data_IF_257340001564
#
_entry.id   IF_257340001564
#
_cell.length_a   1.000
_cell.length_b   1.000
_cell.length_c   1.000
_cell.angle_alpha   90.00
_cell.angle_beta   90.00
_cell.angle_gamma   90.00
#
_symmetry.space_group_name_H-M   'P 1'
#
loop_
_entity.id
_entity.type
_entity.pdbx_description
1 polymer ?
#
# COMPACT_ATOMS: atom_id res chain seq x y z
N UNK A 1 0.67 2.80 -23.38
CA UNK A 1 -0.51 3.28 -22.78
C UNK A 1 0.03 4.47 -23.38
N UNK A 2 -1.19 5.65 -24.34
CA UNK A 2 -1.05 6.86 -24.56
C UNK A 2 -1.11 8.10 -23.89
N UNK A 3 -2.07 7.46 -22.67
CA UNK A 3 -2.11 8.59 -21.61
C UNK A 3 -3.00 7.44 -20.06
N UNK A 4 -2.54 7.92 -18.80
CA UNK A 4 -2.61 7.42 -17.84
C UNK A 4 -4.18 7.93 -17.48
N UNK A 5 -5.62 6.70 -16.99
CA UNK A 5 -6.57 7.29 -16.81
C UNK A 5 -6.15 8.28 -15.58
N UNK A 6 -7.47 9.49 -15.19
CA UNK A 6 -7.53 10.21 -13.92
C UNK A 6 -8.32 9.21 -13.28
N UNK A 7 -8.11 9.22 -11.79
CA UNK A 7 -8.95 8.46 -11.12
C UNK A 7 -8.24 8.79 -9.67
N UNK A 8 -8.91 10.02 -9.10
CA UNK A 8 -8.83 10.82 -7.77
C UNK A 8 -9.87 10.60 -6.76
N UNK A 9 -10.89 9.62 -6.80
CA UNK A 9 -11.66 9.16 -6.08
C UNK A 9 -12.43 7.60 -5.90
N UNK A 10 -12.80 7.49 -5.46
CA UNK A 10 -13.53 5.70 -5.05
C UNK A 10 -14.47 5.60 -6.44
N UNK A 11 -15.23 6.52 -6.09
CA UNK A 11 -16.33 6.67 -7.37
C UNK A 11 -15.92 6.79 -8.70
N UNK A 12 -14.59 6.99 -8.97
CA UNK A 12 -14.12 6.99 -10.46
C UNK A 12 -13.28 6.30 -10.55
N UNK A 13 -13.23 5.24 -9.51
CA UNK A 13 -11.90 4.26 -9.67
C UNK A 13 -13.30 2.96 -10.25
N UNK A 14 -14.62 3.21 -9.27
CA UNK A 14 -15.16 2.56 -9.83
C UNK A 14 -16.21 2.47 -11.12
N UNK A 15 -16.51 3.59 -11.40
CA UNK A 15 -16.86 3.82 -12.96
C UNK A 15 -15.92 3.64 -13.64
N UNK A 16 -14.39 3.61 -13.72
CA UNK A 16 -13.30 3.19 -14.49
C UNK A 16 -13.47 1.35 -14.81
N UNK A 17 -13.72 0.69 -14.05
CA UNK A 17 -14.21 -0.94 -13.87
C UNK A 17 -15.43 -0.77 -14.38
N UNK A 18 -16.38 -0.40 -14.50
CA UNK A 18 -17.77 0.05 -15.21
C UNK A 18 -17.38 -0.42 -16.86
N UNK A 19 -17.02 0.95 -16.64
CA UNK A 19 -16.40 1.15 -18.35
C UNK A 19 -15.78 0.08 -18.77
N UNK A 20 -14.85 -0.36 -18.41
CA UNK A 20 -14.24 -1.58 -18.76
C UNK A 20 -14.71 -2.80 -19.37
N UNK A 21 -16.27 -2.66 -19.09
CA UNK A 21 -17.11 -4.32 -19.51
C UNK A 21 -16.97 -4.80 -18.00
N UNK A 22 -16.04 -4.66 -16.93
CA UNK A 22 -16.42 -5.72 -16.39
C UNK A 22 -16.86 -5.38 -15.12
N UNK A 23 -17.04 -6.82 -13.97
CA UNK A 23 -17.95 -6.32 -13.03
C UNK A 23 -16.88 -6.62 -11.76
N UNK A 24 -17.28 -6.40 -10.84
CA UNK A 24 -16.67 -5.90 -9.02
C UNK A 24 -18.27 -6.74 -8.19
N UNK A 25 -17.21 -7.22 -7.22
CA UNK A 25 -17.77 -7.54 -6.16
C UNK A 25 -17.50 -6.84 -4.87
N UNK A 26 -18.12 -6.36 -4.49
CA UNK A 26 -18.29 -5.22 -3.03
C UNK A 26 -17.71 -6.41 -1.31
N UNK A 27 -16.18 -6.18 -1.38
CA UNK A 27 -15.68 -7.37 -0.41
C UNK A 27 -15.69 -6.56 1.10
N UNK A 28 -15.67 -5.28 1.18
CA UNK A 28 -16.26 -4.84 2.50
C UNK A 28 -16.73 -2.90 2.20
N UNK A 29 -16.97 -2.45 3.12
CA UNK A 29 -17.25 -0.79 3.21
C UNK A 29 -16.56 -0.72 4.45
N UNK A 30 -15.89 0.67 3.91
CA UNK A 30 -15.14 1.46 5.09
C UNK A 30 -16.04 2.25 6.35
N UNK A 31 -15.69 3.23 6.96
CA UNK A 31 -16.57 3.62 8.34
C UNK A 31 -17.28 4.37 7.57
N UNK A 32 -16.93 5.18 6.71
CA UNK A 32 -17.66 5.94 5.77
C UNK A 32 -18.49 5.59 4.59
N UNK A 33 -18.71 4.02 4.12
CA UNK A 33 -19.32 3.24 3.51
C UNK A 33 -18.89 3.69 2.10
N UNK A 34 -17.70 3.91 1.91
CA UNK A 34 -16.82 3.35 0.66
C UNK A 34 -16.59 1.86 0.19
N UNK A 35 -17.10 1.52 -0.73
CA UNK A 35 -16.67 0.27 -1.23
C UNK A 35 -15.47 0.08 -1.73
N UNK A 36 -14.96 -1.51 -0.87
CA UNK A 36 -13.72 -2.37 -1.59
C UNK A 36 -14.17 -2.95 -2.15
N UNK A 37 -13.53 -3.52 -3.30
CA UNK A 37 -14.07 -3.84 -4.38
C UNK A 37 -12.85 -5.29 -4.99
N UNK A 38 -13.50 -6.01 -5.04
CA UNK A 38 -12.78 -7.24 -6.38
C UNK A 38 -13.41 -7.60 -7.30
N UNK A 39 -12.32 -7.26 -8.60
CA UNK A 39 -12.53 -7.62 -9.75
C UNK A 39 -12.01 -9.43 -9.96
N UNK A 40 -12.96 -9.95 -10.96
CA UNK A 40 -12.53 -11.32 -11.25
C UNK A 40 -12.10 -10.90 -12.89
N UNK A 41 -11.04 -11.00 -13.28
CA UNK A 41 -10.54 -11.06 -14.72
C UNK A 41 -9.34 -12.44 -14.73
N UNK A 42 -8.95 -12.57 -16.07
CA UNK A 42 -8.72 -14.13 -16.60
C UNK A 42 -9.57 -15.23 -17.31
N UNK A 43 -9.39 -16.35 -16.92
CA UNK A 43 -9.59 -17.30 -17.29
C UNK A 43 -10.25 -17.85 -16.14
N UNK A 44 -10.50 -19.26 -15.75
CA UNK A 44 -10.86 -20.17 -15.08
C UNK A 44 -9.75 -21.31 -14.21
N UNK A 45 -8.85 -21.07 -14.33
CA UNK A 45 -7.66 -21.85 -14.18
C UNK A 45 -7.34 -21.87 -13.18
N UNK A 46 -7.14 -22.75 -12.75
CA UNK A 46 -6.60 -23.21 -11.42
C UNK A 46 -4.85 -23.55 -11.22
N UNK A 47 -4.05 -23.17 -10.21
CA UNK A 47 -4.64 -22.09 -8.90
C UNK A 47 -4.57 -21.13 -9.49
N UNK A 48 -5.79 -19.97 -8.53
CA UNK A 48 -6.08 -18.02 -8.76
C UNK A 48 -4.69 -17.82 -8.87
N UNK A 49 -4.73 -16.47 -9.44
CA UNK A 49 -3.90 -15.47 -8.99
C UNK A 49 -4.41 -13.99 -8.16
N UNK A 50 -3.98 -13.35 -7.13
CA UNK A 50 -4.60 -12.51 -6.41
C UNK A 50 -3.10 -11.74 -7.20
N UNK A 51 -4.14 -10.14 -7.03
CA UNK A 51 -3.01 -8.77 -7.24
C UNK A 51 -3.92 -7.66 -6.19
N UNK A 52 -3.20 -7.18 -5.37
CA UNK A 52 -3.62 -6.15 -4.90
C UNK A 52 -3.29 -4.63 -4.80
N UNK A 53 -3.55 -3.52 -4.87
CA UNK A 53 -2.92 -2.57 -4.91
C UNK A 53 -3.47 -1.32 -3.58
N UNK A 54 -3.16 -0.09 -3.40
CA UNK A 54 -3.41 0.75 -2.63
C UNK A 54 -4.10 0.60 -1.30
N UNK A 55 -3.29 0.27 -0.67
CA UNK A 55 -2.89 -0.17 0.64
C UNK A 55 -2.70 0.98 1.15
N UNK A 56 -1.68 2.11 0.68
CA UNK A 56 -1.81 3.50 0.60
C UNK A 56 -1.86 4.01 -0.30
N UNK A 57 -2.76 4.62 0.24
CA UNK A 57 -3.46 5.86 -0.67
C UNK A 57 -2.40 6.75 -1.68
N UNK A 58 -0.94 7.10 -1.01
CA UNK A 58 -0.21 8.01 -1.67
C UNK A 58 0.69 7.13 -2.60
N UNK A 59 0.46 6.02 -2.85
CA UNK A 59 1.00 5.03 -3.81
C UNK A 59 -0.01 5.01 -5.14
N UNK A 60 -0.39 5.80 -6.23
CA UNK A 60 -1.04 6.25 -7.16
C UNK A 60 -1.01 4.60 -8.53
N UNK A 61 0.66 4.22 -8.68
CA UNK A 61 1.12 3.48 -9.31
C UNK A 61 0.47 2.11 -9.71
N UNK A 62 0.55 1.71 -8.07
CA UNK A 62 -0.40 0.23 -8.00
C UNK A 62 -1.67 -0.05 -8.46
N UNK A 63 -2.28 1.31 -7.58
CA UNK A 63 -3.75 1.68 -8.46
C UNK A 63 -4.26 1.43 -9.54
N UNK A 64 -3.14 2.40 -10.28
CA UNK A 64 -3.93 2.50 -11.70
C UNK A 64 -2.73 1.45 -12.75
N UNK A 65 -2.11 0.64 -12.04
CA UNK A 65 -1.38 -1.00 -12.71
C UNK A 65 -2.40 -1.58 -12.68
N UNK A 66 -3.42 -2.05 -11.54
CA UNK A 66 -4.36 -2.88 -11.25
C UNK A 66 -5.70 -2.27 -11.77
N UNK A 67 -5.76 -1.17 -12.78
CA UNK A 67 -6.77 -1.17 -13.47
C UNK A 67 -6.76 -1.33 -14.81
N UNK A 68 -5.38 -1.18 -15.39
CA UNK A 68 -4.86 -1.68 -16.53
C UNK A 68 -4.99 -2.68 -16.54
N UNK A 69 -4.46 -3.83 -15.69
CA UNK A 69 -4.42 -5.59 -15.15
C UNK A 69 -5.73 -5.63 -15.63
N UNK A 70 -6.74 -5.08 -14.96
CA UNK A 70 -8.11 -5.55 -15.54
C UNK A 70 -8.66 -5.18 -16.32
N UNK A 71 -8.11 -4.36 -17.59
CA UNK A 71 -8.59 -3.90 -18.64
C UNK A 71 -8.17 -4.78 -19.65
N UNK A 72 -6.53 -5.29 -19.15
CA UNK A 72 -5.80 -6.31 -20.99
C UNK A 72 -4.86 -7.39 -20.47
N UNK A 73 -5.11 -7.56 -18.56
CA UNK A 73 -4.61 -8.96 -18.61
C UNK A 73 -5.01 -9.80 -19.32
N UNK A 74 -4.60 -10.88 -20.07
CA UNK A 74 -4.86 -11.69 -20.74
C UNK A 74 -4.38 -13.38 -20.08
N UNK A 75 -4.98 -14.11 -19.27
CA UNK A 75 -4.27 -15.51 -18.67
C UNK A 75 -5.46 -15.85 -18.77
N UNK A 76 -4.97 -17.68 -18.89
CA UNK A 76 -5.80 -18.50 -18.58
C UNK A 76 -6.80 -19.11 -17.26
N UNK A 77 -5.87 -17.88 -16.15
CA UNK A 77 -5.87 -18.33 -14.99
C UNK A 77 -7.18 -17.47 -14.72
N UNK A 78 -8.02 -17.84 -13.02
CA UNK A 78 -8.62 -16.83 -12.84
C UNK A 78 -7.97 -15.76 -12.00
N UNK A 79 -8.24 -15.03 -12.06
CA UNK A 79 -7.41 -13.43 -11.55
C UNK A 79 -8.78 -13.02 -10.55
N UNK A 80 -8.05 -12.42 -9.39
CA UNK A 80 -8.63 -11.38 -8.09
C UNK A 80 -7.75 -10.35 -8.09
N UNK A 81 -8.64 -9.14 -8.55
CA UNK A 81 -7.71 -7.81 -7.85
C UNK A 81 -8.24 -7.22 -7.35
N UNK A 82 -7.75 -6.28 -6.10
CA UNK A 82 -8.41 -5.70 -5.28
C UNK A 82 -7.43 -4.08 -5.57
N UNK A 83 -8.04 -3.32 -6.84
CA UNK A 83 -6.88 -2.06 -7.25
C UNK A 83 -6.84 -1.31 -6.13
N UNK A 84 -8.08 -1.16 -5.39
CA UNK A 84 -7.62 0.11 -4.12
C UNK A 84 -8.22 -0.27 -2.88
N UNK A 85 -7.40 -0.68 -1.74
CA UNK A 85 -7.57 -1.37 -0.43
C UNK A 85 -7.79 -0.19 0.79
N UNK A 86 -7.17 1.29 0.27
CA UNK A 86 -7.90 1.78 0.86
C UNK A 86 -8.18 3.23 0.76
N UNK A 87 -9.83 2.86 0.30
CA UNK A 87 -10.86 3.87 -0.46
C UNK A 87 -10.78 5.20 0.20
N UNK A 88 -10.73 5.57 1.90
CA UNK A 88 -10.84 6.32 2.51
C UNK A 88 -9.66 7.46 2.31
N UNK A 89 -8.48 6.87 1.96
CA UNK A 89 -7.42 7.87 2.20
C UNK A 89 -6.90 8.08 0.64
N UNK A 90 -7.79 7.35 -0.46
CA UNK A 90 -7.68 7.62 -1.92
C UNK A 90 -8.10 9.30 -2.46
N UNK A 91 -8.88 9.17 -1.80
CA UNK A 91 -9.73 11.17 -2.39
C UNK A 91 -9.05 12.24 -1.71
N UNK A 92 -7.57 12.28 -0.90
CA UNK A 92 -6.81 13.47 -0.43
C UNK A 92 -7.58 13.48 1.29
N UNK A 93 -6.27 14.31 1.26
CA UNK A 93 -6.98 14.66 3.08
C UNK A 93 -7.99 15.52 3.41
N UNK A 94 -8.19 16.53 2.79
CA UNK A 94 -9.46 17.45 2.54
C UNK A 94 -10.62 16.38 2.33
N UNK A 95 -10.61 15.62 1.67
CA UNK A 95 -12.02 14.52 1.44
C UNK A 95 -11.83 13.78 2.39
N UNK A 96 -11.24 13.53 3.51
CA UNK A 96 -11.04 12.52 4.90
C UNK A 96 -11.69 13.65 5.71
N UNK A 97 -11.02 14.85 5.89
CA UNK A 97 -11.51 15.85 6.71
C UNK A 97 -13.06 16.07 6.12
N UNK A 98 -13.70 16.25 5.22
CA UNK A 98 -15.11 16.66 4.85
C UNK A 98 -15.80 15.88 5.52
N UNK A 99 -15.58 14.39 4.99
CA UNK A 99 -16.26 12.88 5.43
C UNK A 99 -16.61 13.20 7.04
N UNK A 100 -15.62 13.29 7.79
CA UNK A 100 -15.86 13.66 9.08
C UNK A 100 -16.34 14.63 9.69
N UNK A 101 -16.18 15.70 9.47
CA UNK A 101 -17.05 17.21 9.32
C UNK A 101 -18.53 17.22 8.76
N UNK A 102 -18.57 15.92 7.69
CA UNK A 102 -19.67 16.62 7.36
C UNK A 102 -20.03 17.34 6.60
N UNK A 103 -19.06 18.17 5.78
CA UNK A 103 -19.00 19.52 4.92
C UNK A 103 -17.74 19.77 4.27
N UNK A 104 -17.86 20.08 2.73
CA UNK A 104 -16.55 20.50 2.12
C UNK A 104 -15.79 20.94 2.80
N UNK A 105 -14.52 20.72 2.36
CA UNK A 105 -13.17 20.90 2.95
C UNK A 105 -12.20 21.64 1.69
N UNK A 106 -11.17 22.84 2.03
CA UNK A 106 -10.35 23.35 1.35
C UNK A 106 -9.06 23.32 1.91
N UNK A 107 -7.84 22.85 1.43
CA UNK A 107 -7.17 23.21 2.48
C UNK A 107 -5.96 23.56 1.20
N UNK A 108 -5.21 24.81 1.66
CA UNK A 108 -4.44 25.29 0.88
C UNK A 108 -2.97 25.38 0.73
N UNK A 109 -2.78 24.84 2.28
CA UNK A 109 -1.21 24.80 3.02
C UNK A 109 -1.17 23.93 3.98
N UNK A 110 -0.56 23.75 4.83
CA UNK A 110 -0.24 22.99 6.18
C UNK A 110 -0.04 23.71 7.05
N UNK A 111 -0.48 25.20 6.91
CA UNK A 111 -0.38 26.08 7.84
C UNK A 111 -2.14 26.32 8.46
N UNK A 112 -3.01 26.35 7.09
CA UNK A 112 -4.59 26.13 7.13
C UNK A 112 -5.03 24.55 7.67
N UNK A 113 -4.23 23.73 6.97
CA UNK A 113 -4.71 22.18 7.76
C UNK A 113 -4.43 22.73 9.46
N UNK A 114 -3.71 22.72 10.09
CA UNK A 114 -3.16 22.74 11.46
C UNK A 114 -4.47 23.41 12.08
N UNK A 115 -4.66 24.93 11.01
CA UNK A 115 -6.11 26.10 11.58
C UNK A 115 -6.66 25.30 11.98
N UNK A 116 -7.51 24.52 10.50
CA UNK A 116 -8.65 23.97 10.44
C UNK A 116 -8.91 22.68 11.79
N UNK A 117 -8.03 21.86 11.49
CA UNK A 117 -7.81 20.81 12.81
C UNK A 117 -8.02 21.58 14.53
N UNK A 118 -7.36 22.75 14.51
CA UNK A 118 -7.42 23.23 15.83
C UNK A 118 -8.69 23.73 16.31
N UNK A 119 -9.40 24.43 14.97
CA UNK A 119 -10.20 25.48 15.09
C UNK A 119 -11.82 23.94 15.52
N UNK A 120 -11.65 22.93 14.31
CA UNK A 120 -12.71 21.83 14.47
C UNK A 120 -12.67 21.10 14.93
N UNK A 121 -11.29 20.75 15.75
CA UNK A 121 -11.35 19.12 17.00
C UNK A 121 -11.07 19.28 17.94
N UNK A 122 -10.74 18.24 18.91
CA UNK A 122 -10.36 18.23 20.17
C UNK A 122 -8.93 18.15 20.00
N UNK A 123 -8.46 18.96 20.28
CA UNK A 123 -6.46 18.78 20.15
C UNK A 123 -6.55 18.12 21.59
N UNK A 124 -5.66 17.05 21.22
CA UNK A 124 -5.39 15.76 22.15
C UNK A 124 -3.36 16.04 21.99
N UNK A 125 -2.64 16.51 21.01
CA UNK A 125 -1.26 16.65 21.13
C UNK A 125 -1.18 17.74 19.94
N UNK A 126 -0.10 18.78 20.71
CA UNK A 126 0.59 19.67 19.87
C UNK A 126 2.27 19.72 20.12
N UNK A 127 2.76 19.99 19.55
CA UNK A 127 4.30 19.97 19.06
C UNK A 127 4.93 21.18 18.43
N UNK A 128 5.81 22.29 18.92
CA UNK A 128 5.92 23.30 17.73
C UNK A 128 7.01 23.04 16.90
N UNK A 129 8.11 22.20 17.33
CA UNK A 129 9.12 21.86 16.21
C UNK A 129 9.14 21.64 14.76
N UNK A 130 8.29 21.21 14.51
CA UNK A 130 7.31 20.49 13.12
C UNK A 130 6.37 20.83 12.61
N UNK A 131 5.18 21.68 13.88
CA UNK A 131 3.68 21.88 13.88
C UNK A 131 3.39 20.39 13.80
N UNK A 132 3.75 19.65 14.86
CA UNK A 132 2.70 18.58 14.86
C UNK A 132 1.39 18.84 15.68
N UNK A 133 0.56 18.14 14.97
CA UNK A 133 -1.01 18.58 15.63
C UNK A 133 -1.53 17.46 15.65
N UNK A 134 -2.27 16.92 16.50
CA UNK A 134 -3.25 15.74 16.79
C UNK A 134 -4.46 15.92 17.15
N UNK A 135 -5.59 15.88 16.26
CA UNK A 135 -6.68 16.83 16.46
C UNK A 135 -8.44 15.56 16.33
N UNK A 136 -8.49 15.19 17.39
CA UNK A 136 -9.93 14.65 17.60
C UNK A 136 -11.11 14.83 16.78
N UNK A 137 -11.57 14.47 15.47
CA UNK A 137 -12.73 14.86 14.78
C UNK A 137 -13.72 13.79 15.35
N UNK A 138 -14.70 13.71 15.66
CA UNK A 138 -15.80 12.27 16.06
C UNK A 138 -14.74 11.33 16.40
N UNK A 139 -14.88 9.78 15.75
CA UNK A 139 -13.94 8.71 16.07
C UNK A 139 -12.51 8.90 15.71
N UNK A 140 -12.44 9.52 14.63
CA UNK A 140 -11.27 9.74 13.55
C UNK A 140 -9.73 10.76 14.72
N UNK A 141 -8.49 10.36 14.09
CA UNK A 141 -7.48 11.00 14.43
C UNK A 141 -6.90 11.93 13.70
N UNK A 142 -7.01 13.04 13.72
CA UNK A 142 -6.47 13.95 12.18
C UNK A 142 -5.15 14.52 12.59
N UNK A 143 -3.92 14.10 11.91
CA UNK A 143 -2.65 14.43 11.95
C UNK A 143 -2.39 15.96 10.88
N UNK A 144 -1.56 16.76 11.51
CA UNK A 144 -1.24 17.82 10.43
C UNK A 144 0.45 17.69 11.07
N UNK A 145 1.61 17.66 9.91
CA UNK A 145 2.63 17.89 10.51
C UNK A 145 3.47 18.39 9.15
N UNK A 146 4.18 19.27 9.09
CA UNK A 146 4.75 19.86 7.84
C UNK A 146 5.99 19.32 7.71
N UNK A 147 6.06 18.78 6.11
CA UNK A 147 6.96 18.00 5.61
C UNK A 147 8.30 18.55 5.97
N UNK A 148 9.34 17.47 6.12
CA UNK A 148 10.56 18.27 6.81
C UNK A 148 11.55 18.14 4.89
N UNK A 149 12.38 18.99 4.98
CA UNK A 149 13.40 18.97 3.55
C UNK A 149 13.80 17.84 3.00
N UNK A 150 14.13 16.82 3.46
CA UNK A 150 14.42 15.08 2.97
C UNK A 150 13.23 14.72 3.18
N UNK A 151 12.00 15.00 3.22
CA UNK A 151 11.28 13.82 3.20
C UNK A 151 10.82 12.50 2.78
N UNK A 152 10.40 11.67 3.70
CA UNK A 152 10.24 10.43 3.37
C UNK A 152 8.50 10.54 2.93
N UNK A 153 7.85 11.53 3.26
CA UNK A 153 6.69 11.87 2.93
C UNK A 153 6.10 11.00 4.24
N UNK A 154 4.39 10.26 4.10
CA UNK A 154 3.76 10.09 5.44
C UNK A 154 4.60 9.19 6.47
N UNK A 155 5.44 8.10 5.74
CA UNK A 155 6.29 7.47 7.07
C UNK A 155 6.93 8.69 8.07
N UNK A 156 7.46 9.73 7.95
CA UNK A 156 7.95 10.52 8.74
C UNK A 156 7.11 10.92 9.61
N UNK A 157 5.74 11.11 9.47
CA UNK A 157 4.92 11.30 10.14
C UNK A 157 4.42 10.52 11.08
N UNK A 158 4.20 9.11 10.68
CA UNK A 158 4.33 7.44 11.27
C UNK A 158 5.57 7.49 12.18
N UNK A 159 6.42 7.78 11.71
CA UNK A 159 7.45 7.57 12.65
C UNK A 159 7.65 8.33 13.91
N UNK A 160 7.16 10.01 13.79
CA UNK A 160 6.88 10.44 14.41
C UNK A 160 6.11 10.29 15.76
N UNK A 161 4.75 9.86 15.13
CA UNK A 161 3.54 9.64 16.07
C UNK A 161 3.79 8.43 16.83
N UNK A 162 4.65 7.44 16.19
CA UNK A 162 5.17 6.38 17.28
C UNK A 162 6.63 6.77 18.30
N UNK A 163 6.91 7.63 17.74
CA UNK A 163 7.85 8.08 19.24
C UNK A 163 7.06 8.97 20.01
N UNK A 164 5.93 9.64 19.88
CA UNK A 164 4.73 10.74 20.43
C UNK A 164 4.64 9.26 21.93
N UNK A 165 3.89 8.78 21.25
CA UNK A 165 3.46 7.40 21.99
C UNK A 165 4.03 6.53 22.99
N UNK A 166 5.51 6.95 22.06
CA UNK A 166 6.63 6.25 23.16
C UNK A 166 6.70 6.73 24.30
N UNK A 167 6.76 8.13 24.69
CA UNK A 167 7.64 9.13 25.69
C UNK A 167 6.17 9.82 26.07
N UNK A 168 4.87 9.51 25.37
CA UNK A 168 3.61 10.16 26.22
C UNK A 168 2.45 9.09 26.22
N UNK A 169 2.83 7.98 26.84
CA UNK A 169 2.00 7.26 27.29
C UNK A 169 0.37 7.62 27.49
N UNK A 170 0.21 8.61 27.99
CA UNK A 170 -1.02 9.44 28.70
C UNK A 170 -2.20 8.96 26.65
N UNK A 171 -1.51 9.29 25.98
CA UNK A 171 -2.38 9.75 24.39
C UNK A 171 -2.71 7.73 24.47
N UNK A 172 -2.30 6.72 25.00
CA UNK A 172 -2.33 5.78 24.14
C UNK A 172 -3.82 5.09 24.65
N UNK A 173 -4.61 5.44 25.82
CA UNK A 173 -5.66 4.94 25.81
C UNK A 173 -6.86 5.96 25.55
N UNK A 174 -6.18 7.26 25.09
CA UNK A 174 -7.20 8.23 24.16
C UNK A 174 -7.20 7.63 22.68
N UNK A 175 -6.58 7.10 22.10
CA UNK A 175 -6.41 6.68 20.54
C UNK A 175 -6.43 5.37 19.99
N UNK A 176 -6.04 4.50 21.21
CA UNK A 176 -6.25 2.75 21.04
C UNK A 176 -7.24 2.40 20.09
N UNK A 177 -7.60 1.88 19.08
CA UNK A 177 -8.21 1.30 18.03
C UNK A 177 -9.40 2.86 17.28
N UNK A 178 -8.76 3.90 17.33
CA UNK A 178 -9.08 5.34 16.09
C UNK A 178 -8.03 4.64 15.29
N UNK A 179 -8.81 5.08 14.23
CA UNK A 179 -8.06 5.41 12.80
C UNK A 179 -7.28 7.03 12.32
N UNK A 180 -6.36 6.85 12.48
CA UNK A 180 -5.91 8.15 11.94
C UNK A 180 -5.44 8.42 10.86
N UNK A 181 -5.64 9.86 10.35
CA UNK A 181 -5.57 10.03 9.09
C UNK A 181 -4.44 11.44 8.98
N UNK A 182 -3.79 12.01 7.82
CA UNK A 182 -2.66 12.43 7.43
C UNK A 182 -2.48 12.92 6.44
N UNK A 183 -1.81 13.91 5.71
CA UNK A 183 -1.43 14.28 4.04
C UNK A 183 -0.30 13.50 3.81
N UNK A 184 -0.17 12.95 2.40
CA UNK A 184 0.80 12.41 1.97
C UNK A 184 2.16 13.36 2.05
N UNK A 185 2.26 14.25 2.35
CA UNK A 185 3.02 15.35 2.03
C UNK A 185 4.86 14.55 1.06
N UNK A 186 4.18 14.36 0.26
CA UNK A 186 4.95 13.66 -0.84
C UNK A 186 5.05 15.11 -2.23
N UNK A 187 5.23 16.02 -1.54
CA UNK A 187 5.42 17.75 -2.15
C UNK A 187 6.36 17.72 -3.49
N UNK A 188 5.04 17.55 -4.79
CA UNK A 188 5.85 17.57 -6.00
C UNK A 188 6.02 15.77 -6.58
N UNK A 189 5.66 15.01 -5.74
CA UNK A 189 5.40 13.66 -6.50
C UNK A 189 4.23 13.65 -7.23
N UNK A 190 3.92 13.12 -8.49
CA UNK A 190 2.79 13.45 -8.95
C UNK A 190 1.87 12.02 -8.67
N UNK A 191 0.65 12.67 -8.96
CA UNK A 191 -0.25 11.81 -8.81
C UNK A 191 -0.86 11.75 -7.02
N UNK A 192 -0.18 12.35 -6.25
CA UNK A 192 -0.10 12.23 -4.64
C UNK A 192 0.12 13.47 -3.77
N UNK A 193 1.29 14.57 -4.23
CA UNK A 193 1.76 15.80 -3.56
C UNK A 193 1.46 15.74 -1.70
N UNK A 194 1.48 16.98 -1.74
CA UNK A 194 1.21 16.92 -0.08
C UNK A 194 -0.30 16.33 0.03
N UNK A 195 -1.31 16.89 -0.46
CA UNK A 195 -2.37 16.69 -0.23
C UNK A 195 -3.89 16.05 -1.19
N UNK A 196 -3.05 15.40 -2.54
CA UNK A 196 -4.03 15.01 -3.22
C UNK A 196 -4.45 13.58 -2.90
N UNK A 197 -3.58 12.87 -1.81
CA UNK A 197 -3.56 11.79 -1.22
C UNK A 197 -3.44 12.06 0.05
N UNK A 198 -4.28 11.15 0.64
CA UNK A 198 -3.84 10.62 1.94
C UNK A 198 -3.09 9.49 2.77
N UNK A 199 -2.37 9.69 4.35
CA UNK A 199 -2.08 8.38 4.21
C UNK A 199 -2.99 8.22 5.75
N UNK A 200 -3.52 6.53 6.03
CA UNK A 200 -4.57 6.13 6.86
C UNK A 200 -3.21 5.17 8.19
N UNK A 201 -3.94 5.07 8.96
CA UNK A 201 -3.06 4.00 9.65
C UNK A 201 -3.83 4.22 11.21
N UNK A 202 -3.88 2.55 11.92
CA UNK A 202 -4.63 2.61 12.74
C UNK A 202 -3.58 2.36 14.36
N UNK A 203 -4.07 2.73 15.62
CA UNK A 203 -3.17 2.46 16.89
C UNK A 203 -3.93 1.48 17.29
N UNK A 204 -2.83 0.59 17.26
CA UNK A 204 -2.93 -0.68 18.16
C UNK A 204 -2.90 -0.99 19.89
N UNK A 205 -3.85 -1.95 20.01
CA UNK A 205 -4.19 -1.88 21.68
C UNK A 205 -2.64 -2.00 22.47
N UNK A 206 -1.33 -2.15 21.93
CA UNK A 206 -0.17 -1.99 22.30
C UNK A 206 0.46 -0.44 22.37
N UNK A 207 -0.84 0.36 21.88
CA UNK A 207 -0.10 1.98 21.12
C UNK A 207 0.95 2.39 20.03
N UNK A 208 1.28 1.23 19.10
CA UNK A 208 1.51 1.58 18.17
C UNK A 208 0.73 2.14 16.89
N UNK A 209 1.44 3.12 16.37
CA UNK A 209 0.60 3.19 14.91
C UNK A 209 0.99 2.89 14.09
N UNK A 210 0.23 2.08 12.81
CA UNK A 210 0.88 0.73 12.20
C UNK A 210 -0.25 0.88 10.65
N UNK A 211 0.36 0.59 9.67
CA UNK A 211 -0.03 1.31 8.48
C UNK A 211 -1.17 -0.19 7.56
N UNK A 212 -1.57 0.20 7.04
CA UNK A 212 -2.86 -0.93 6.93
C UNK A 212 -2.49 -2.25 5.85
N UNK A 213 -0.96 -2.47 5.33
CA UNK A 213 -0.01 -3.34 5.15
C UNK A 213 0.80 -4.14 6.05
N UNK A 214 -0.04 -4.00 7.41
CA UNK A 214 0.41 -4.52 8.28
C UNK A 214 -0.51 -5.26 9.37
N UNK A 215 -0.64 -5.98 10.36
CA UNK A 215 -1.68 -6.59 10.98
C UNK A 215 -2.18 -7.48 10.24
N UNK A 216 -1.88 -8.31 9.36
CA UNK A 216 -2.96 -9.33 8.91
C UNK A 216 -2.85 -10.86 9.69
N UNK A 217 -2.61 -11.23 10.86
CA UNK A 217 -2.31 -12.26 11.96
C UNK A 217 -3.37 -11.53 13.08
N UNK A 218 -3.47 -10.28 12.91
CA UNK A 218 -4.64 -9.99 14.08
C UNK A 218 -5.58 -10.43 14.53
N UNK A 219 -6.54 -10.63 15.24
CA UNK A 219 -7.78 -11.58 15.89
C UNK A 219 -8.92 -10.35 14.83
N UNK A 220 -8.89 -9.34 15.11
CA UNK A 220 -9.28 -8.13 14.96
C UNK A 220 -8.66 -6.41 14.38
N UNK A 221 -7.98 -7.28 12.61
CA UNK A 221 -7.71 -6.07 12.01
C UNK A 221 -8.68 -5.09 11.46
N UNK A 222 -8.11 -3.75 11.47
CA UNK A 222 -9.69 -3.32 10.47
C UNK A 222 -9.78 -4.03 9.00
N UNK A 223 -11.22 -3.20 8.54
CA UNK A 223 -12.21 -3.35 7.81
C UNK A 223 -11.29 -3.96 6.48
N UNK A 224 -10.32 -3.04 6.28
CA UNK A 224 -9.96 -2.82 4.75
C UNK A 224 -8.69 -3.95 4.68
N UNK A 225 -7.76 -4.23 5.87
CA UNK A 225 -6.99 -5.32 6.21
C UNK A 225 -7.57 -7.07 5.54
N UNK A 226 -9.20 -6.89 7.09
CA UNK A 226 -9.52 -8.07 6.89
C UNK A 226 -10.06 -8.30 5.49
N UNK A 227 -10.94 -7.44 5.30
CA UNK A 227 -11.51 -8.04 3.95
C UNK A 227 -10.52 -8.84 2.81
N UNK A 228 -9.25 -8.34 2.72
CA UNK A 228 -8.49 -8.79 1.87
C UNK A 228 -7.75 -10.15 2.29
N UNK A 229 -7.88 -10.10 3.89
CA UNK A 229 -7.05 -11.54 3.96
C UNK A 229 -8.18 -12.63 4.29
N UNK A 230 -9.55 -12.12 4.19
CA UNK A 230 -10.49 -13.39 3.80
C UNK A 230 -10.52 -13.65 2.32
N UNK A 231 -10.46 -13.08 1.74
CA UNK A 231 -9.95 -13.18 0.27
C UNK A 231 -9.68 -14.05 0.02
N UNK A 232 -8.07 -14.02 0.36
CA UNK A 232 -6.89 -14.70 0.26
C UNK A 232 -7.23 -16.09 0.98
N UNK A 233 -7.79 -16.38 2.18
CA UNK A 233 -7.94 -17.47 2.63
C UNK A 233 -9.10 -17.80 1.52
N UNK A 234 -9.97 -17.82 1.15
CA UNK A 234 -10.99 -18.46 0.57
C UNK A 234 -10.45 -18.66 -0.88
N UNK A 235 -9.70 -17.81 -1.53
CA UNK A 235 -9.37 -18.19 -2.96
C UNK A 235 -8.27 -18.69 -2.55
N UNK A 236 -7.67 -19.16 -1.81
CA UNK A 236 -6.25 -19.80 -1.51
C UNK A 236 -5.48 -20.01 -3.20
N UNK A 237 -4.49 -18.72 -2.94
CA UNK A 237 -4.14 -18.24 -4.89
C UNK A 237 -2.74 -19.54 -4.70
N UNK A 238 -2.09 -19.24 -6.21
CA UNK A 238 -1.16 -20.05 -6.38
C UNK A 238 0.08 -18.71 -6.62
N UNK A 239 -0.18 -17.34 -7.01
CA UNK A 239 0.35 -16.47 -6.88
C UNK A 239 -0.24 -15.39 -6.23
N UNK A 240 0.71 -14.45 -5.64
CA UNK A 240 0.39 -13.02 -5.20
C UNK A 240 1.32 -12.34 -5.56
N UNK A 241 0.16 -10.79 -5.96
CA UNK A 241 1.19 -9.78 -6.37
C UNK A 241 0.86 -8.45 -5.85
N UNK A 242 1.36 -7.77 -4.64
CA UNK A 242 0.97 -6.61 -3.96
C UNK A 242 1.77 -4.86 -4.28
N UNK A 243 0.91 -4.55 -5.29
CA UNK A 243 1.38 -3.49 -6.02
C UNK A 243 1.98 -2.04 -5.47
N UNK A 244 3.20 -1.98 -4.89
CA UNK A 244 3.55 -0.43 -3.59
C UNK A 244 4.28 0.24 -4.80
N UNK A 245 4.60 1.70 -3.47
CA UNK A 245 5.70 2.17 -4.31
C UNK A 245 6.44 2.13 -3.25
N UNK A 246 8.19 2.50 -3.52
CA UNK A 246 9.23 2.25 -2.41
C UNK A 246 9.52 3.87 -2.18
N UNK A 247 10.45 4.15 -1.68
CA UNK A 247 11.02 5.45 -1.21
C UNK A 247 11.80 5.83 -2.64
N UNK A 248 12.28 7.09 -2.73
CA UNK A 248 13.41 7.13 -3.67
C UNK A 248 12.87 6.71 -5.39
N UNK A 249 13.89 6.72 -6.04
CA UNK A 249 14.22 6.59 -7.76
C UNK A 249 13.69 5.39 -8.24
N UNK A 250 14.34 4.37 -7.33
CA UNK A 250 14.80 2.84 -7.90
C UNK A 250 13.77 2.18 -7.54
N UNK A 251 13.78 0.89 -7.99
CA UNK A 251 12.76 -0.40 -7.94
C UNK A 251 13.50 -1.66 -7.13
N UNK A 252 12.95 -1.96 -6.66
CA UNK A 252 13.45 -3.15 -5.73
C UNK A 252 12.00 -4.24 -5.58
N UNK A 253 12.51 -5.32 -5.42
CA UNK A 253 11.48 -6.28 -5.39
C UNK A 253 11.39 -7.02 -3.61
N UNK A 254 10.22 -7.02 -3.37
CA UNK A 254 10.25 -7.75 -1.70
C UNK A 254 9.44 -9.00 -1.49
N UNK A 255 10.09 -9.74 -0.66
CA UNK A 255 9.39 -11.07 -0.70
C UNK A 255 9.48 -10.99 0.84
N UNK A 256 9.35 -12.66 1.04
CA UNK A 256 9.53 -13.40 3.04
C UNK A 256 10.18 -14.86 2.37
N UNK A 257 10.69 -15.06 1.68
CA UNK A 257 10.74 -16.48 1.35
C UNK A 257 11.85 -16.49 0.20
N UNK A 258 13.26 -17.30 -0.17
CA UNK A 258 13.53 -17.37 -0.82
C UNK A 258 14.70 -18.14 -1.08
N UNK A 259 14.03 -19.57 -1.93
CA UNK A 259 15.64 -20.66 -2.30
C UNK A 259 15.62 -20.72 -3.66
N UNK A 260 17.27 -20.60 -3.75
CA UNK A 260 18.05 -20.48 -5.14
C UNK A 260 16.79 -21.85 -5.76
N UNK A 261 16.36 -21.68 -6.95
CA UNK A 261 16.18 -23.07 -8.11
C UNK A 261 15.00 -23.35 -7.29
N UNK A 262 13.99 -22.41 -6.38
CA UNK A 262 12.55 -22.80 -6.31
C UNK A 262 11.58 -22.01 -7.43
N UNK A 263 10.75 -22.54 -7.18
CA UNK A 263 9.41 -21.42 -8.11
C UNK A 263 9.40 -20.08 -7.61
N UNK A 264 9.83 -19.74 -6.24
CA UNK A 264 9.68 -18.39 -6.21
C UNK A 264 10.91 -17.66 -6.36
N UNK A 265 12.07 -18.02 -6.32
CA UNK A 265 12.70 -17.43 -6.95
C UNK A 265 12.88 -17.80 -8.41
N UNK A 266 12.72 -18.15 -9.53
CA UNK A 266 12.10 -18.28 -10.54
C UNK A 266 11.28 -17.18 -11.16
N UNK A 267 9.96 -16.69 -10.53
CA UNK A 267 9.06 -15.85 -10.54
C UNK A 267 10.12 -14.34 -10.51
N UNK A 268 10.54 -14.38 -9.54
CA UNK A 268 11.05 -13.09 -9.10
C UNK A 268 12.55 -12.77 -9.80
N UNK A 269 13.22 -13.36 -10.88
CA UNK A 269 13.80 -13.66 -11.30
C UNK A 269 13.53 -12.87 -12.44
N UNK A 270 12.42 -13.28 -13.15
CA UNK A 270 11.57 -12.43 -14.05
C UNK A 270 10.86 -11.52 -14.09
N UNK A 271 9.90 -11.03 -12.69
CA UNK A 271 9.77 -9.86 -12.18
C UNK A 271 10.93 -8.95 -12.35
N UNK A 272 12.10 -9.00 -12.05
CA UNK A 272 13.49 -7.86 -12.14
C UNK A 272 13.82 -7.78 -13.32
N UNK A 273 14.12 -8.89 -14.03
CA UNK A 273 14.69 -8.92 -15.54
C UNK A 273 13.85 -8.06 -16.15
N UNK A 274 12.41 -8.78 -16.45
CA UNK A 274 11.78 -7.25 -17.10
C UNK A 274 11.88 -6.45 -16.76
N UNK A 275 11.74 -5.57 -15.59
CA UNK A 275 11.88 -4.63 -14.76
C UNK A 275 13.11 -3.38 -15.31
N UNK A 276 14.26 -4.38 -15.42
CA UNK A 276 15.54 -4.23 -15.45
C UNK A 276 15.70 -3.68 -17.52
N UNK A 277 14.58 -4.71 -17.97
CA UNK A 277 15.15 -4.75 -19.31
C UNK A 277 14.27 -3.49 -20.38
N UNK A 278 13.34 -2.73 -19.50
CA UNK A 278 12.69 -1.60 -19.12
C UNK A 278 14.11 -0.26 -18.98
N UNK A 279 15.05 -0.11 -18.24
CA UNK A 279 15.85 0.59 -18.09
C UNK A 279 15.52 0.92 -16.42
N UNK A 280 14.99 0.29 -16.10
CA UNK A 280 14.62 0.92 -14.42
C UNK A 280 16.13 0.39 -13.52
N UNK A 281 16.78 1.66 -12.64
CA UNK A 281 17.67 0.96 -11.74
C UNK A 281 17.51 0.60 -10.55
N UNK A 282 18.03 -0.42 -10.02
CA UNK A 282 17.62 -1.06 -8.68
C UNK A 282 17.92 -0.58 -7.56
N UNK A 283 17.31 -0.39 -6.55
CA UNK A 283 17.84 -0.78 -5.44
C UNK A 283 18.91 -1.51 -4.49
N UNK A 284 19.97 -0.87 -4.12
CA UNK A 284 20.39 -2.14 -3.34
C UNK A 284 20.10 -2.50 -2.12
N UNK A 285 20.41 -3.86 -1.04
CA UNK A 285 19.67 -3.66 0.56
C UNK A 285 21.02 -2.66 0.86
N UNK A 286 22.07 -2.30 0.30
CA UNK A 286 23.34 -1.56 1.33
C UNK A 286 22.34 0.10 0.97
N UNK A 287 21.99 0.24 -0.14
CA UNK A 287 21.57 1.51 -0.23
C UNK A 287 20.35 1.84 0.61
N UNK A 288 19.42 0.91 0.78
CA UNK A 288 18.22 1.13 1.18
C UNK A 288 18.08 1.06 2.79
N UNK A 289 19.61 -0.11 3.42
CA UNK A 289 19.81 -0.26 4.63
C UNK A 289 19.96 1.18 5.26
N UNK A 290 20.27 2.38 4.72
CA UNK A 290 20.64 3.96 4.73
C UNK A 290 19.82 4.66 5.67
N UNK A 291 18.83 3.99 4.90
CA UNK A 291 17.04 4.67 5.09
C UNK A 291 16.02 4.01 6.18
N UNK A 292 16.78 2.61 6.48
CA UNK A 292 15.62 2.13 7.00
C UNK A 292 16.19 1.57 8.83
N UNK A 293 15.17 0.94 9.50
CA UNK A 293 16.90 1.14 11.52
C UNK A 293 17.78 0.17 10.60
N UNK A 294 18.74 0.50 11.09
CA UNK A 294 20.31 -0.39 11.47
C UNK A 294 19.84 -1.62 11.47
N UNK A 295 19.02 -2.13 13.20
CA UNK A 295 18.77 -3.10 13.30
C UNK A 295 18.02 -4.42 12.46
N UNK A 296 17.20 -3.07 11.87
CA UNK A 296 15.84 -4.00 10.84
C UNK A 296 16.84 -4.37 9.45
N UNK A 297 17.89 -3.65 9.41
CA UNK A 297 18.41 -3.69 7.80
C UNK A 297 19.02 -5.02 8.02
N UNK A 298 19.47 -5.27 9.24
CA UNK A 298 20.47 -6.42 9.49
C UNK A 298 19.90 -8.32 9.56
N UNK A 299 18.66 -8.03 9.31
CA UNK A 299 17.54 -8.82 9.35
C UNK A 299 16.89 -9.17 7.65
N UNK A 300 17.59 -8.67 6.46
CA UNK A 300 17.15 -8.35 5.95
C UNK A 300 18.14 -8.88 4.68
N UNK A 301 18.13 -9.69 3.31
CA UNK A 301 19.15 -10.33 2.28
C UNK A 301 18.77 -9.82 1.42
N UNK A 302 19.66 -9.63 0.55
CA UNK A 302 19.52 -9.80 -0.92
C UNK A 302 20.50 -10.73 -1.79
N UNK A 303 19.52 -11.66 -2.06
CA UNK A 303 20.23 -12.91 -2.88
C UNK A 303 20.34 -12.60 -4.42
N UNK A 304 19.73 -11.82 -4.82
CA UNK A 304 20.04 -11.07 -6.16
C UNK A 304 19.37 -9.66 -6.00
N UNK A 305 20.74 -9.01 -6.96
CA UNK A 305 20.56 -7.93 -7.40
C UNK A 305 18.82 -6.95 -7.42
N UNK A 306 18.50 -6.31 -6.47
CA UNK A 306 16.91 -5.86 -6.45
C UNK A 306 16.14 -6.94 -5.62
N UNK A 307 16.22 -7.36 -5.33
CA UNK A 307 15.96 -8.37 -4.47
C UNK A 307 15.77 -8.99 -2.81
N UNK A 308 14.51 -7.74 -1.96
CA UNK A 308 14.94 -7.90 -0.84
C UNK A 308 13.97 -8.79 0.05
N UNK A 309 14.62 -9.79 0.73
CA UNK A 309 14.10 -10.63 1.03
C UNK A 309 14.11 -10.59 2.93
N UNK A 310 12.66 -10.17 3.38
CA UNK A 310 12.42 -10.01 5.12
C UNK A 310 12.15 -11.36 5.90
N UNK A 311 12.86 -11.28 6.69
CA UNK A 311 12.43 -12.29 7.79
C UNK A 311 11.45 -12.86 7.52
N UNK A 312 11.38 -13.97 7.52
CA UNK A 312 9.66 -15.18 7.55
C UNK A 312 9.39 -14.59 9.23
N UNK A 313 8.47 -13.88 9.34
CA UNK A 313 8.01 -13.90 10.57
C UNK A 313 7.40 -14.76 11.28
N UNK A 314 7.85 -15.22 12.39
CA UNK A 314 7.34 -16.41 12.92
C UNK A 314 5.67 -15.96 13.33
N UNK A 315 5.01 -16.53 13.14
CA UNK A 315 3.07 -16.41 12.87
C UNK A 315 2.56 -15.64 14.43
N UNK A 316 3.45 -15.56 15.38
CA UNK A 316 3.33 -15.39 16.90
C UNK A 316 3.58 -13.67 16.69
N UNK A 317 4.56 -12.98 15.87
CA UNK A 317 4.86 -11.36 15.91
C UNK A 317 3.60 -11.13 15.10
N UNK A 318 2.84 -10.26 16.11
CA UNK A 318 2.12 -8.84 15.83
C UNK A 318 2.66 -7.98 14.80
N UNK A 319 1.91 -7.87 13.58
CA UNK A 319 2.58 -7.18 12.70
C UNK A 319 2.58 -7.67 11.45
N UNK A 320 2.50 -9.06 11.20
CA UNK A 320 2.55 -9.42 9.67
C UNK A 320 2.16 -8.58 8.60
N UNK A 321 3.09 -8.39 7.54
CA UNK A 321 2.57 -7.84 6.39
C UNK A 321 1.88 -8.80 5.51
N UNK A 322 1.21 -8.19 4.24
CA UNK A 322 0.21 -9.11 3.30
C UNK A 322 0.89 -10.08 3.06
N UNK A 323 2.49 -10.07 2.44
CA UNK A 323 3.13 -10.81 1.87
C UNK A 323 3.48 -12.65 3.04
N UNK A 324 3.66 -11.63 4.07
CA UNK A 324 4.29 -12.52 5.21
C UNK A 324 2.47 -13.36 5.37
N UNK A 325 1.57 -13.03 5.12
CA UNK A 325 0.57 -13.55 5.59
C UNK A 325 -0.10 -14.23 4.01
N UNK A 326 0.27 -14.18 3.24
CA UNK A 326 0.02 -15.34 1.69
C UNK A 326 0.88 -15.96 1.56
N UNK A 327 2.29 -15.84 2.22
CA UNK A 327 3.40 -17.04 1.92
C UNK A 327 2.97 -18.63 2.00
N UNK A 328 1.97 -19.14 2.79
CA UNK A 328 1.22 -19.65 3.24
C UNK A 328 0.84 -20.86 2.06
N UNK A 329 0.08 -19.83 0.74
CA UNK A 329 -0.42 -20.65 -0.08
C UNK A 329 0.39 -20.21 -1.28
N UNK A 330 0.64 -19.29 -1.64
CA UNK A 330 1.75 -19.17 -2.38
C UNK A 330 2.80 -18.47 -2.78
N UNK A 331 4.01 -18.00 -3.79
CA UNK A 331 5.05 -17.20 -4.38
C UNK A 331 4.26 -16.22 -3.62
N UNK A 332 4.75 -14.87 -3.13
CA UNK A 332 4.19 -13.61 -2.92
C UNK A 332 4.91 -12.47 -3.08
N UNK A 333 4.76 -11.74 -3.69
CA UNK A 333 5.47 -10.12 -4.19
C UNK A 333 4.92 -9.01 -3.61
N UNK A 334 5.77 -8.33 -2.79
CA UNK A 334 5.66 -6.74 -3.20
C UNK A 334 6.22 -6.00 -3.57
N UNK A 335 5.73 -5.23 -5.01
CA UNK A 335 6.14 -4.47 -5.94
C UNK A 335 6.92 -2.92 -5.32
N UNK A 336 7.82 -2.54 -5.49
CA UNK A 336 8.48 -1.43 -4.35
C UNK A 336 8.74 -0.17 -5.83
N UNK A 337 8.04 0.30 -6.42
CA UNK A 337 8.65 1.09 -7.57
C UNK A 337 8.80 2.52 -6.70
N UNK A 338 9.88 3.29 -6.95
CA UNK A 338 10.55 4.41 -6.82
C UNK A 338 9.61 5.56 -7.49
N UNK A 339 8.88 6.31 -6.24
CA UNK A 339 7.39 7.31 -6.06
C UNK A 339 8.06 8.35 -6.89
N UNK A 340 9.57 9.12 -6.57
CA UNK A 340 10.32 9.82 -7.48
C UNK A 340 10.30 9.72 -9.12
N UNK A 341 9.94 8.89 -9.75
CA UNK A 341 9.96 8.92 -11.24
C UNK A 341 8.66 9.69 -11.36
N UNK A 342 8.52 9.67 -13.06
CA UNK A 342 6.93 10.19 -13.27
C UNK A 342 5.89 9.17 -13.17
N UNK A 343 4.73 9.55 -12.92
CA UNK A 343 3.68 8.21 -12.51
C UNK A 343 3.53 7.06 -13.76
N UNK A 344 3.59 7.79 -14.88
CA UNK A 344 4.13 6.66 -16.14
C UNK A 344 5.30 6.13 -16.18
N UNK A 345 5.69 6.36 -15.75
CA UNK A 345 6.81 5.18 -15.42
C UNK A 345 7.02 4.09 -14.64
N UNK A 346 6.51 4.77 -13.68
CA UNK A 346 5.96 3.84 -12.17
C UNK A 346 4.97 2.60 -12.59
N UNK A 347 3.76 3.40 -13.01
CA UNK A 347 2.66 2.43 -14.15
C UNK A 347 3.39 1.50 -14.88
N UNK A 348 4.35 1.52 -15.91
CA UNK A 348 4.74 0.94 -16.75
C UNK A 348 5.85 0.13 -16.13
N UNK A 349 6.46 0.17 -14.95
CA UNK A 349 7.37 -0.79 -14.20
C UNK A 349 6.29 -2.19 -13.68
N UNK A 350 5.55 -1.38 -12.64
CA UNK A 350 4.37 -2.36 -12.07
C UNK A 350 3.56 -3.36 -13.36
N UNK A 351 3.71 -2.55 -14.32
CA UNK A 351 2.78 -3.52 -15.26
C UNK A 351 4.01 -4.63 -16.18
N UNK A 352 4.96 -4.32 -16.06
CA UNK A 352 6.30 -5.04 -16.82
C UNK A 352 6.82 -6.31 -15.42
N UNK A 353 7.01 -5.87 -14.35
CA UNK A 353 6.91 -6.43 -13.45
C UNK A 353 5.58 -7.78 -13.01
N UNK A 354 4.47 -7.34 -13.17
CA UNK A 354 3.65 -8.21 -13.61
C UNK A 354 2.89 -9.09 -14.29
N UNK A 355 2.89 -9.02 -15.64
CA UNK A 355 2.88 -9.33 -16.51
C UNK A 355 4.43 -10.35 -16.74
N UNK A 356 5.05 -10.32 -16.67
CA UNK A 356 5.98 -10.98 -16.24
C UNK A 356 5.93 -12.39 -15.22
N UNK A 357 6.00 -12.08 -13.98
CA UNK A 357 5.36 -12.56 -13.24
C UNK A 357 4.41 -13.77 -13.08
N UNK A 358 3.39 -13.57 -13.25
CA UNK A 358 2.70 -14.04 -13.98
C UNK A 358 2.86 -15.00 -15.55
N UNK A 359 3.43 -14.55 -16.44
CA UNK A 359 3.88 -15.40 -17.38
C UNK A 359 4.86 -16.33 -16.86
N UNK A 360 5.84 -16.45 -16.50
CA UNK A 360 6.79 -17.31 -15.51
C UNK A 360 5.96 -18.49 -14.34
N UNK A 361 5.11 -17.85 -13.98
CA UNK A 361 3.97 -18.91 -13.22
C UNK A 361 3.36 -19.59 -13.90
N UNK A 362 2.94 -18.94 -15.24
CA UNK A 362 2.01 -19.85 -16.01
C UNK A 362 2.70 -20.85 -16.83
N UNK A 363 4.04 -21.02 -16.70
CA UNK A 363 5.26 -21.57 -17.48
C UNK A 363 5.79 -22.84 -16.45
N UNK A 364 5.68 -22.23 -15.32
CA UNK A 364 5.85 -23.35 -14.19
C UNK A 364 4.42 -24.32 -14.06
N UNK A 365 3.21 -23.65 -14.28
CA UNK A 365 2.56 -24.58 -13.88
C UNK A 365 2.06 -25.28 -14.80
N UNK A 366 2.47 -25.46 -15.78
CA UNK A 366 2.14 -25.95 -17.52
C UNK A 366 3.60 -27.40 -17.35
N UNK A 367 4.68 -26.59 -16.59
CA UNK A 367 5.81 -27.75 -16.45
C UNK A 367 5.22 -29.00 -15.63
N UNK A 368 4.82 -28.69 -14.53
CA UNK A 368 4.23 -29.52 -13.52
C UNK A 368 3.25 -30.00 -13.44
N UNK A 369 2.18 -29.91 -14.51
CA UNK A 369 1.13 -30.97 -15.10
C UNK A 369 1.78 -32.15 -16.11
N UNK A 370 1.35 -33.26 -15.51
CA UNK A 370 2.10 -34.46 -16.18
C UNK A 370 1.29 -34.69 -17.33
#
# INVERSE_FOLDING_TARGET
>A
MTDLPRCDTNEELLQLIEQSGHRYDVIARTIYGLEIVCVRSGGNRQPPIVITAGAHAGEPAGVLAALALIEHLETDHAVYIVPLRDPFAWGGFARCLGMALGEEVVIESHDDAGRLLAGRGTVVYREEENSLLLALIGDLVFVSMRPLPDTSGPRDVERRLNRVMGYKPELVPLLVGKRLCWPSNLTGVEGCDDFDRAFSAFVTHHGVVADLNRQFTFAYPPVEIQCVRDLVDRVRPGLVLDLHEGQGSKYYLWTTDYMRGDENAAIAQAIIGAVVARGSILYSLKELGSRIDPQKARELQEPIPGLIVGPASNPVRQGASFMNYCRRYAPAFSFETGRWKSLKERVEEQLAGAYAGIAEFERLQRENQP
#
